data_IF_833108986815
#
_entry.id   IF_833108986815
#
_cell.length_a   1.000
_cell.length_b   1.000
_cell.length_c   1.000
_cell.angle_alpha   90.00
_cell.angle_beta   90.00
_cell.angle_gamma   90.00
#
_symmetry.space_group_name_H-M   'P 1'
#
loop_
_entity.id
_entity.type
_entity.pdbx_description
1 polymer ?
#
# COMPACT_ATOMS: atom_id res chain seq x y z
N UNK A 1 -9.97 -4.09 -42.43
CA UNK A 1 -9.32 -2.83 -42.11
C UNK A 1 -7.75 -3.15 -41.97
N UNK A 2 -7.04 -2.49 -43.15
CA UNK A 2 -5.81 -2.79 -42.51
C UNK A 2 -5.10 -0.90 -41.94
N UNK A 3 -4.79 -1.78 -40.72
CA UNK A 3 -4.10 -0.30 -39.75
C UNK A 3 -2.82 -0.44 -39.98
N UNK A 4 -2.22 0.72 -41.02
CA UNK A 4 -0.31 0.56 -40.75
C UNK A 4 0.11 2.10 -39.77
N UNK A 5 0.71 1.85 -39.25
CA UNK A 5 1.31 2.88 -38.42
C UNK A 5 1.73 3.67 -38.92
N UNK A 6 1.84 5.35 -38.85
CA UNK A 6 2.45 6.22 -39.46
C UNK A 6 3.57 6.40 -38.86
N UNK A 7 4.45 6.07 -39.31
CA UNK A 7 6.49 6.84 -39.31
C UNK A 7 6.49 7.85 -40.09
N UNK A 8 6.98 8.88 -39.64
CA UNK A 8 7.17 9.95 -40.35
C UNK A 8 7.88 10.01 -41.57
N UNK A 9 8.68 9.14 -41.95
CA UNK A 9 10.06 9.12 -42.65
C UNK A 9 10.25 8.68 -44.26
N UNK A 10 8.72 7.21 -44.32
CA UNK A 10 8.99 6.57 -45.35
C UNK A 10 7.79 6.01 -45.82
N UNK A 11 6.82 6.44 -45.45
CA UNK A 11 5.31 5.83 -46.24
C UNK A 11 4.72 6.73 -47.41
N UNK A 12 4.03 5.87 -48.13
CA UNK A 12 3.70 6.98 -49.49
C UNK A 12 1.96 6.80 -48.98
N UNK A 13 2.03 7.89 -48.78
CA UNK A 13 0.16 8.34 -47.85
C UNK A 13 -0.73 8.40 -49.39
N UNK A 14 -0.25 8.39 -50.51
CA UNK A 14 -0.72 8.67 -51.69
C UNK A 14 -2.31 7.65 -51.58
N UNK A 15 -2.43 6.97 -51.43
CA UNK A 15 -3.63 5.81 -51.55
C UNK A 15 -4.30 6.24 -50.06
N UNK A 16 -4.04 6.68 -48.84
CA UNK A 16 -4.84 6.88 -48.18
C UNK A 16 -5.69 7.56 -47.38
N UNK A 17 -7.06 7.35 -47.13
CA UNK A 17 -7.65 8.12 -47.23
C UNK A 17 -8.39 8.51 -45.31
N UNK A 18 -7.79 7.83 -44.75
CA UNK A 18 -8.34 7.92 -43.22
C UNK A 18 -7.31 8.19 -42.14
N UNK A 19 -6.71 8.85 -41.05
CA UNK A 19 -6.28 9.03 -40.42
C UNK A 19 -6.89 8.81 -38.88
N UNK A 20 -6.81 7.82 -38.09
CA UNK A 20 -6.91 8.12 -36.43
C UNK A 20 -5.62 8.54 -35.84
N UNK A 21 -6.67 9.58 -34.86
CA UNK A 21 -4.94 9.85 -33.72
C UNK A 21 -5.21 10.04 -32.66
N UNK A 22 -4.81 9.72 -31.59
CA UNK A 22 -5.02 9.87 -30.25
C UNK A 22 -4.70 11.49 -29.74
N UNK A 23 -5.46 12.04 -29.81
CA UNK A 23 -5.33 13.87 -29.79
C UNK A 23 -4.23 14.49 -30.19
N UNK A 24 -3.81 14.15 -31.53
CA UNK A 24 -2.69 14.34 -31.98
C UNK A 24 -2.50 14.95 -33.90
N UNK A 25 -4.08 15.61 -33.66
CA UNK A 25 -4.47 16.08 -35.02
C UNK A 25 -3.65 16.61 -35.92
N UNK A 26 -2.62 17.89 -35.21
CA UNK A 26 -1.60 18.73 -35.83
C UNK A 26 -0.30 18.02 -36.76
N UNK A 27 -0.06 16.16 -35.86
CA UNK A 27 0.24 16.13 -36.68
C UNK A 27 0.49 15.49 -37.47
N UNK A 28 -1.04 15.00 -38.04
CA UNK A 28 -1.64 14.60 -38.98
C UNK A 28 -1.27 15.16 -40.54
N UNK A 29 -0.64 14.65 -41.72
CA UNK A 29 -0.35 15.48 -42.92
C UNK A 29 -1.76 15.87 -43.74
N UNK A 30 -1.58 17.00 -44.04
CA UNK A 30 -2.83 17.91 -44.65
C UNK A 30 -3.07 16.99 -45.84
N UNK A 31 -2.76 16.40 -46.43
CA UNK A 31 -2.74 15.24 -47.86
C UNK A 31 -3.81 14.56 -47.16
N UNK A 32 -3.80 13.20 -45.69
CA UNK A 32 -4.91 13.25 -45.40
C UNK A 32 -6.26 13.16 -45.01
N UNK A 33 -7.74 13.85 -46.06
CA UNK A 33 -8.96 14.11 -46.13
C UNK A 33 -9.84 14.01 -44.97
N UNK A 34 -9.44 12.51 -44.32
CA UNK A 34 -10.39 12.19 -43.37
C UNK A 34 -9.79 11.50 -41.90
N UNK A 35 -9.90 12.65 -40.68
CA UNK A 35 -9.22 12.71 -39.75
C UNK A 35 -10.27 11.86 -38.89
N UNK A 36 -10.15 10.97 -38.02
CA UNK A 36 -11.08 10.26 -37.02
C UNK A 36 -10.11 10.71 -35.71
N UNK A 37 -10.33 11.64 -34.62
CA UNK A 37 -9.45 12.06 -33.57
C UNK A 37 -10.65 11.61 -32.24
N UNK A 38 -9.40 10.39 -31.37
CA UNK A 38 -10.08 9.43 -30.66
C UNK A 38 -9.64 9.75 -29.05
N UNK A 39 -9.71 11.61 -29.42
CA UNK A 39 -8.89 12.08 -28.17
C UNK A 39 -8.00 11.40 -27.44
N UNK A 40 -7.08 12.69 -26.24
CA UNK A 40 -5.94 12.28 -25.76
C UNK A 40 -6.45 10.60 -25.05
N UNK A 41 -5.27 10.21 -25.53
CA UNK A 41 -4.39 8.50 -24.47
C UNK A 41 -5.44 9.05 -22.96
N UNK A 42 -6.18 8.28 -21.83
CA UNK A 42 -6.38 8.18 -20.57
C UNK A 42 -5.66 7.27 -19.98
N UNK A 43 -4.88 7.36 -19.00
CA UNK A 43 -4.45 6.23 -18.02
C UNK A 43 -5.33 5.41 -17.71
N UNK A 44 -5.02 4.23 -17.73
CA UNK A 44 -5.73 2.93 -17.46
C UNK A 44 -5.88 2.57 -15.69
N UNK A 45 -6.82 2.92 -15.03
CA UNK A 45 -7.22 2.70 -13.77
C UNK A 45 -6.01 1.89 -12.72
N UNK A 46 -5.57 0.12 -13.33
CA UNK A 46 -4.33 -0.04 -12.70
C UNK A 46 -2.84 0.76 -12.58
N UNK A 47 -2.51 1.44 -13.75
CA UNK A 47 -1.37 1.99 -14.52
C UNK A 47 -1.07 3.26 -12.92
N UNK A 48 -2.72 3.85 -12.56
CA UNK A 48 -2.85 4.87 -12.24
C UNK A 48 -2.40 5.02 -10.77
N UNK A 49 -2.92 3.41 -10.49
CA UNK A 49 -3.11 2.63 -9.00
C UNK A 49 -1.34 2.23 -8.45
N UNK A 50 -0.62 1.97 -10.31
CA UNK A 50 0.55 1.63 -9.22
C UNK A 50 1.30 2.54 -9.67
N UNK A 51 1.34 3.99 -10.02
CA UNK A 51 1.60 4.99 -9.55
C UNK A 51 1.56 6.02 -8.24
N UNK A 52 0.41 5.29 -7.94
CA UNK A 52 1.17 5.89 -6.27
C UNK A 52 1.30 5.93 -5.26
N UNK A 53 2.04 4.16 -4.44
CA UNK A 53 3.06 4.20 -4.48
C UNK A 53 4.39 4.82 -4.61
N UNK A 54 4.57 4.62 -5.83
CA UNK A 54 5.88 5.27 -6.35
C UNK A 54 5.84 6.34 -6.03
N UNK A 55 4.91 6.90 -6.31
CA UNK A 55 5.15 8.97 -5.76
C UNK A 55 4.58 8.80 -4.60
N UNK A 56 4.75 7.97 -3.58
CA UNK A 56 4.50 8.18 -1.66
C UNK A 56 3.70 8.96 -1.57
N UNK A 57 2.68 8.78 -2.56
CA UNK A 57 1.07 9.29 -2.51
C UNK A 57 0.03 7.96 -1.80
N UNK A 58 -0.51 8.73 -0.46
CA UNK A 58 -1.56 7.89 0.56
C UNK A 58 -3.24 7.47 -1.49
N UNK A 59 -3.82 6.85 -1.15
CA UNK A 59 -4.72 6.53 -1.88
C UNK A 59 -6.38 7.17 -1.11
N UNK A 60 -5.92 7.85 0.29
CA UNK A 60 -6.98 8.64 1.00
C UNK A 60 -6.86 9.67 0.53
N UNK A 61 -5.98 10.50 0.16
CA UNK A 61 -6.03 12.02 -0.01
C UNK A 61 -6.53 11.91 -1.43
N UNK A 62 -6.64 11.18 -2.50
CA UNK A 62 -7.42 11.18 -3.75
C UNK A 62 -8.49 10.23 -4.33
N UNK A 63 -9.13 9.59 -2.60
CA UNK A 63 -10.31 8.59 -3.17
C UNK A 63 -11.18 9.11 -3.86
N UNK A 64 -11.86 10.28 -3.60
CA UNK A 64 -13.00 10.88 -4.22
C UNK A 64 -12.45 11.37 -5.80
N UNK A 65 -11.69 11.69 -6.26
CA UNK A 65 -10.89 11.92 -7.62
C UNK A 65 -10.65 10.58 -8.12
N UNK A 66 -9.97 9.59 -8.21
CA UNK A 66 -10.30 8.15 -8.12
C UNK A 66 -11.34 7.52 -8.31
N UNK A 67 -12.01 7.63 -7.48
CA UNK A 67 -13.38 6.97 -7.51
C UNK A 67 -14.31 8.01 -9.04
N UNK A 68 -14.39 9.03 -9.15
CA UNK A 68 -14.53 9.82 -9.94
C UNK A 68 -13.84 9.86 -11.38
N UNK A 69 -12.40 9.74 -11.41
CA UNK A 69 -12.37 8.99 -12.54
C UNK A 69 -12.20 7.48 -12.77
N UNK A 70 -12.33 6.87 -11.92
CA UNK A 70 -13.08 5.44 -12.22
C UNK A 70 -14.58 5.54 -13.32
N UNK A 71 -14.82 6.73 -12.31
CA UNK A 71 -16.94 6.87 -12.91
C UNK A 71 -16.31 6.89 -14.64
N UNK A 72 -15.61 7.94 -15.06
CA UNK A 72 -15.47 8.66 -16.08
C UNK A 72 -14.55 7.24 -17.22
N UNK A 73 -14.31 6.31 -16.73
CA UNK A 73 -13.30 5.45 -17.78
C UNK A 73 -13.82 4.01 -17.73
N UNK A 74 -14.19 3.58 -16.75
CA UNK A 74 -14.73 1.90 -16.60
C UNK A 74 -16.37 2.39 -17.21
N UNK A 75 -16.92 2.55 -18.44
CA UNK A 75 -17.59 2.39 -18.75
C UNK A 75 -18.50 0.57 -18.84
N UNK A 76 -17.35 0.20 -19.23
CA UNK A 76 -17.61 -1.05 -19.32
C UNK A 76 -17.38 -2.28 -18.38
N UNK A 77 -19.11 -2.85 -17.91
CA UNK A 77 -18.65 -3.91 -16.47
C UNK A 77 -18.99 -2.99 -15.31
N UNK A 78 -20.24 -3.19 -15.02
CA UNK A 78 -20.78 -3.12 -13.67
C UNK A 78 -20.13 -4.22 -12.25
N UNK A 79 -19.41 -5.60 -12.68
CA UNK A 79 -18.71 -6.16 -12.37
C UNK A 79 -17.41 -5.90 -11.88
N UNK A 80 -16.96 -5.28 -12.70
CA UNK A 80 -15.13 -4.80 -12.15
C UNK A 80 -15.25 -3.87 -11.55
N UNK A 81 -16.07 -2.40 -11.55
CA UNK A 81 -16.45 -1.47 -11.06
C UNK A 81 -16.89 -2.11 -9.80
N UNK A 82 -17.73 -2.83 -9.50
CA UNK A 82 -18.07 -3.00 -7.71
C UNK A 82 -16.68 -3.79 -7.62
N UNK A 83 -16.19 -4.42 -7.89
CA UNK A 83 -15.14 -5.35 -6.81
C UNK A 83 -14.23 -4.40 -6.88
N UNK A 84 -13.86 -3.30 -7.88
CA UNK A 84 -12.43 -2.28 -7.79
C UNK A 84 -13.17 -1.86 -6.23
N UNK A 85 -14.08 -1.32 -6.36
CA UNK A 85 -14.84 -0.29 -5.38
C UNK A 85 -15.05 -1.04 -3.64
N UNK A 86 -15.37 -2.22 -3.94
CA UNK A 86 -15.16 -2.54 -2.56
C UNK A 86 -13.92 -3.19 -2.19
N UNK A 87 -12.80 -3.47 -3.23
CA UNK A 87 -11.76 -3.92 -2.76
C UNK A 87 -10.92 -2.48 -2.06
N UNK A 88 -11.31 -1.30 -2.45
CA UNK A 88 -10.84 0.10 -2.39
C UNK A 88 -11.38 0.37 -1.02
N UNK A 89 -12.95 0.13 -0.46
CA UNK A 89 -12.79 0.18 0.84
C UNK A 89 -12.86 -0.05 1.39
N UNK A 90 -12.36 -1.62 1.70
CA UNK A 90 -11.99 -2.93 2.57
C UNK A 90 -10.52 -2.20 2.89
N UNK A 91 -9.70 -1.77 1.60
CA UNK A 91 -8.38 -1.33 1.85
C UNK A 91 -8.28 0.03 2.71
N UNK A 92 -9.15 1.37 2.40
CA UNK A 92 -9.18 2.11 2.99
C UNK A 92 -9.79 1.80 4.76
N UNK A 93 -10.74 1.06 5.28
CA UNK A 93 -11.11 0.52 6.34
C UNK A 93 -10.29 0.29 7.13
N UNK A 94 -9.54 -0.95 6.64
CA UNK A 94 -8.51 -1.65 7.05
C UNK A 94 -6.80 -0.45 7.55
N UNK A 95 -6.76 -0.35 6.75
CA UNK A 95 -6.10 1.70 6.66
C UNK A 95 -6.48 2.03 8.19
N UNK A 96 -7.15 2.80 8.28
CA UNK A 96 -8.05 3.42 9.09
C UNK A 96 -8.16 2.37 10.34
N UNK A 97 -8.39 1.81 10.79
CA UNK A 97 -8.25 0.36 11.57
C UNK A 97 -6.92 0.25 12.18
N UNK A 98 -5.59 -0.06 11.75
CA UNK A 98 -4.92 0.22 11.93
C UNK A 98 -3.57 1.54 12.37
N UNK A 99 -4.44 2.31 12.26
CA UNK A 99 -3.86 3.72 12.22
C UNK A 99 -4.74 3.84 13.87
N UNK A 100 -5.58 3.31 14.00
CA UNK A 100 -6.40 3.64 15.28
C UNK A 100 -5.88 2.97 16.53
N UNK A 101 -4.67 2.14 15.82
CA UNK A 101 -3.68 0.83 16.79
C UNK A 101 -2.57 1.94 18.15
N UNK A 102 -2.30 2.17 18.55
CA UNK A 102 -1.51 2.66 19.52
C UNK A 102 -0.26 1.89 19.15
N UNK A 103 -0.27 0.56 18.58
CA UNK A 103 0.92 -0.05 18.14
C UNK A 103 1.64 0.39 16.96
N UNK A 104 3.20 0.63 16.97
CA UNK A 104 4.22 0.87 15.41
C UNK A 104 3.55 -0.66 14.58
N UNK A 105 2.71 -0.99 13.26
CA UNK A 105 2.78 -1.27 12.44
C UNK A 105 3.39 -1.17 11.11
N UNK A 106 4.52 -2.59 10.74
CA UNK A 106 5.13 -2.09 9.58
C UNK A 106 4.50 -3.93 8.88
N UNK A 107 4.31 -3.90 7.76
CA UNK A 107 4.13 -4.87 6.68
C UNK A 107 5.16 -4.98 5.42
N UNK A 108 5.83 -6.40 5.53
CA UNK A 108 7.19 -6.28 4.49
C UNK A 108 6.61 -7.74 3.67
N UNK A 109 7.16 -7.40 2.72
CA UNK A 109 7.29 -8.58 1.60
C UNK A 109 8.12 -9.71 2.77
N UNK A 110 8.37 -10.98 1.27
CA UNK A 110 9.57 -11.83 2.47
C UNK A 110 10.75 -11.70 1.76
N UNK A 111 11.20 -10.71 1.62
CA UNK A 111 12.35 -10.32 1.30
C UNK A 111 12.78 -9.04 2.61
N UNK A 112 12.05 -8.19 3.14
CA UNK A 112 11.29 -7.46 4.20
C UNK A 112 11.67 -6.07 3.55
N UNK A 113 11.30 -5.82 2.31
CA UNK A 113 10.60 -4.44 1.84
C UNK A 113 9.56 -4.16 2.85
N UNK A 114 9.53 -2.91 2.58
CA UNK A 114 8.55 -2.27 3.90
C UNK A 114 6.67 -2.10 2.48
N UNK A 115 6.33 -2.39 2.69
CA UNK A 115 4.76 -2.47 2.02
C UNK A 115 3.87 -1.49 2.42
N UNK A 116 4.04 -1.57 3.85
CA UNK A 116 2.88 -0.81 4.59
C UNK A 116 3.08 -0.13 5.80
N UNK A 117 3.31 0.60 6.24
CA UNK A 117 3.05 1.08 7.86
C UNK A 117 2.18 2.27 8.22
N UNK A 118 2.14 2.20 9.60
CA UNK A 118 1.11 3.32 10.11
C UNK A 118 1.72 4.60 10.73
N UNK A 119 0.83 5.26 11.29
CA UNK A 119 1.49 6.82 11.78
C UNK A 119 2.47 6.34 13.19
N UNK A 120 1.84 5.29 13.71
CA UNK A 120 2.40 5.19 15.34
C UNK A 120 4.27 4.88 14.82
N UNK A 121 4.38 3.55 13.67
CA UNK A 121 5.39 3.23 13.28
C UNK A 121 6.30 4.55 12.69
N UNK A 122 6.00 4.93 12.42
CA UNK A 122 6.54 6.88 11.56
C UNK A 122 6.76 7.14 12.79
N UNK A 123 6.48 7.59 13.76
CA UNK A 123 6.75 7.86 15.22
C UNK A 123 8.33 7.09 15.43
N UNK A 124 7.83 6.35 15.76
CA UNK A 124 9.39 4.87 16.00
C UNK A 124 10.56 5.23 15.66
N UNK A 125 10.09 4.98 14.41
CA UNK A 125 10.82 5.00 13.75
C UNK A 125 11.96 6.45 13.44
N UNK A 126 11.59 7.59 13.62
CA UNK A 126 11.66 8.81 13.37
C UNK A 126 11.50 9.93 11.98
N UNK A 127 11.30 8.87 11.21
CA UNK A 127 10.90 9.14 9.31
C UNK A 127 9.93 8.20 9.08
N UNK A 128 9.62 8.88 7.93
CA UNK A 128 8.61 8.51 7.06
C UNK A 128 9.28 7.20 6.11
N UNK A 129 9.10 5.84 5.66
CA UNK A 129 9.65 4.77 4.96
C UNK A 129 8.81 5.81 3.69
N UNK A 130 9.73 5.05 2.72
CA UNK A 130 9.39 4.88 1.04
C UNK A 130 8.60 3.50 1.05
N UNK A 131 7.75 3.61 0.39
CA UNK A 131 7.21 2.13 0.08
C UNK A 131 8.35 1.36 -0.87
N UNK A 132 8.61 -0.17 -0.76
CA UNK A 132 9.62 -0.89 -1.02
C UNK A 132 11.26 -0.44 -0.53
N UNK A 133 11.17 -0.08 0.50
CA UNK A 133 12.36 0.84 1.22
C UNK A 133 12.83 -0.58 2.11
N UNK A 134 13.95 -1.13 2.18
CA UNK A 134 14.72 -2.42 3.33
C UNK A 134 14.22 -1.79 3.85
N UNK A 135 13.80 -2.75 5.02
CA UNK A 135 13.59 -2.65 6.78
C UNK A 135 15.33 -2.00 7.49
N UNK A 136 16.02 -2.99 6.51
CA UNK A 136 17.29 -2.25 7.28
C UNK A 136 17.84 -0.91 6.89
N UNK A 137 17.57 0.05 5.89
CA UNK A 137 17.25 1.05 6.28
C UNK A 137 16.54 2.01 6.69
N UNK A 138 15.13 1.60 7.73
CA UNK A 138 14.56 1.75 8.80
C UNK A 138 14.99 2.07 9.94
N UNK A 139 15.55 1.02 10.24
CA UNK A 139 16.27 0.48 11.32
C UNK A 139 18.14 0.45 11.96
N UNK A 140 18.34 0.82 12.72
CA UNK A 140 19.95 0.24 13.05
C UNK A 140 19.99 -1.43 12.66
N UNK A 141 21.60 -1.38 11.43
CA UNK A 141 21.58 -3.12 11.23
C UNK A 141 21.56 -3.84 12.01
N UNK A 142 21.90 -4.09 13.38
CA UNK A 142 21.84 -4.90 14.48
C UNK A 142 20.48 -5.16 14.57
N UNK A 143 19.08 -4.47 14.82
CA UNK A 143 17.68 -4.65 14.92
C UNK A 143 17.50 -5.00 13.28
N UNK A 144 17.67 -4.51 12.60
CA UNK A 144 17.28 -4.96 11.51
C UNK A 144 17.43 -6.36 11.02
N UNK A 145 19.18 -6.91 11.54
CA UNK A 145 19.44 -7.90 10.77
C UNK A 145 18.37 -8.92 12.26
N UNK A 146 18.19 -8.81 13.45
CA UNK A 146 17.78 -9.61 14.52
C UNK A 146 16.76 -9.91 13.65
N UNK A 147 16.00 -8.66 13.32
CA UNK A 147 14.18 -8.71 13.13
C UNK A 147 14.06 -9.84 11.72
N UNK A 148 14.95 -9.54 10.63
CA UNK A 148 15.08 -10.31 9.86
C UNK A 148 15.50 -11.76 10.16
N UNK A 149 16.23 -12.59 11.36
CA UNK A 149 16.14 -14.00 11.61
C UNK A 149 15.58 -14.70 11.19
N UNK A 150 15.47 -15.74 10.70
CA UNK A 150 14.52 -16.73 10.55
C UNK A 150 14.18 -17.18 12.22
N UNK A 151 14.94 -17.09 13.17
CA UNK A 151 14.45 -17.50 14.48
C UNK A 151 13.48 -16.62 15.07
N UNK A 152 14.02 -15.13 14.63
CA UNK A 152 12.55 -14.11 15.42
C UNK A 152 11.82 -14.20 15.50
N UNK A 153 10.59 -14.39 16.68
CA UNK A 153 9.64 -14.32 16.42
C UNK A 153 8.89 -12.94 17.37
N UNK A 154 9.86 -13.08 18.85
CA UNK A 154 9.41 -11.60 19.41
C UNK A 154 10.38 -11.16 20.08
N UNK A 155 10.91 -9.94 20.20
CA UNK A 155 12.22 -9.73 21.63
C UNK A 155 11.84 -8.23 22.20
N UNK A 156 12.80 -7.74 22.51
CA UNK A 156 12.55 -6.12 23.58
C UNK A 156 13.82 -5.84 22.67
N UNK A 157 13.49 -4.51 21.94
CA UNK A 157 14.21 -4.50 21.19
C UNK A 157 14.21 -2.31 21.63
N UNK A 158 15.48 -2.03 21.79
CA UNK A 158 15.58 -0.96 22.33
C UNK A 158 15.90 0.31 21.13
N UNK A 159 15.07 1.10 20.66
CA UNK A 159 14.50 1.87 19.16
C UNK A 159 14.86 3.77 19.83
N UNK A 160 15.39 4.28 19.72
CA UNK A 160 15.90 5.66 20.45
C UNK A 160 15.71 5.97 21.73
N UNK A 161 16.60 5.11 22.23
CA UNK A 161 16.31 4.71 24.24
C UNK A 161 15.53 4.52 24.61
N UNK A 162 14.10 4.44 23.54
CA UNK A 162 12.96 3.44 24.30
C UNK A 162 12.96 2.12 23.63
N UNK A 163 11.95 1.18 25.07
CA UNK A 163 12.16 -0.27 25.12
C UNK A 163 10.96 -0.54 24.12
N UNK A 164 10.84 -1.49 23.42
CA UNK A 164 10.09 -1.98 22.40
C UNK A 164 9.48 -3.58 22.12
N UNK A 165 8.53 -4.20 23.12
CA UNK A 165 8.40 -5.31 22.29
C UNK A 165 8.10 -5.60 20.93
N UNK A 166 8.75 -6.29 20.17
CA UNK A 166 8.94 -6.18 18.67
C UNK A 166 8.24 -7.82 18.36
N UNK A 167 6.99 -7.93 17.85
CA UNK A 167 7.09 -9.59 17.23
C UNK A 167 6.46 -9.58 15.99
N UNK A 168 6.98 -10.05 14.82
CA UNK A 168 6.97 -10.71 13.75
C UNK A 168 5.89 -11.69 13.90
N UNK A 169 4.84 -11.50 12.35
CA UNK A 169 4.19 -12.38 12.48
C UNK A 169 4.22 -12.64 10.78
N UNK A 170 4.35 -14.23 10.24
CA UNK A 170 4.40 -14.37 8.82
C UNK A 170 2.88 -14.18 8.13
N UNK A 171 2.51 -14.11 6.84
CA UNK A 171 1.21 -14.30 7.04
C UNK A 171 1.62 -15.12 5.20
N UNK A 172 0.66 -15.27 4.87
CA UNK A 172 0.42 -16.55 4.12
C UNK A 172 -0.51 -16.54 2.62
N UNK A 173 0.01 -16.55 1.10
CA UNK A 173 -0.53 -16.31 0.23
C UNK A 173 -0.51 -17.83 -0.55
N UNK A 174 -1.76 -18.53 -0.43
CA UNK A 174 -1.04 -20.03 -1.61
C UNK A 174 -0.47 -21.00 -0.76
N UNK A 175 0.16 -20.82 0.34
CA UNK A 175 0.32 -21.63 1.35
C UNK A 175 1.91 -21.44 1.69
N UNK A 176 2.62 -19.95 0.36
CA UNK A 176 3.67 -19.96 0.37
C UNK A 176 3.72 -18.73 1.61
N UNK A 177 4.85 -17.93 2.27
CA UNK A 177 5.26 -17.02 2.92
C UNK A 177 5.34 -15.96 1.81
N UNK A 178 4.24 -14.71 2.07
CA UNK A 178 4.27 -13.39 1.27
C UNK A 178 4.57 -12.91 1.66
N UNK A 179 4.65 -12.63 3.10
CA UNK A 179 5.48 -11.35 3.87
C UNK A 179 5.51 -11.36 5.02
N UNK A 180 5.95 -10.60 5.78
CA UNK A 180 5.80 -10.39 7.71
C UNK A 180 4.26 -8.97 8.15
N UNK A 181 4.06 -9.09 9.27
CA UNK A 181 3.75 -8.18 9.79
C UNK A 181 4.88 -8.50 11.17
N UNK A 182 5.33 -6.53 11.53
CA UNK A 182 6.21 -6.47 12.86
C UNK A 182 5.03 -5.75 13.66
N UNK A 183 4.91 -5.90 14.49
CA UNK A 183 4.33 -4.93 15.52
C UNK A 183 5.12 -4.55 17.04
N UNK A 184 5.42 -3.47 17.17
CA UNK A 184 5.74 -2.55 18.22
C UNK A 184 5.12 -1.86 19.15
N UNK A 185 4.98 -2.58 20.11
CA UNK A 185 4.47 -2.10 21.37
C UNK A 185 5.43 -1.62 22.37
N UNK A 186 5.40 -0.44 22.66
CA UNK A 186 5.97 0.47 23.64
C UNK A 186 5.97 -0.85 25.41
N UNK A 187 6.91 -0.36 25.84
CA UNK A 187 6.83 -0.70 27.38
C UNK A 187 5.76 -0.61 28.27
N UNK A 188 5.95 0.73 27.95
CA UNK A 188 4.67 1.49 28.69
C UNK A 188 3.52 1.32 28.75
N UNK A 189 2.73 1.29 27.47
CA UNK A 189 1.72 0.32 26.32
C UNK A 189 1.44 -0.81 27.40
N UNK A 190 2.20 -1.82 27.22
CA UNK A 190 1.94 -3.20 28.14
C UNK A 190 2.24 -3.03 29.22
N UNK A 191 2.76 -1.95 30.12
CA UNK A 191 2.63 -1.81 31.93
C UNK A 191 1.23 -1.59 32.17
N UNK A 192 0.96 -0.68 31.15
CA UNK A 192 -0.60 0.18 31.43
C UNK A 192 -1.66 -0.64 31.13
N UNK A 193 -1.53 -1.16 29.92
CA UNK A 193 -2.53 -2.16 29.57
C UNK A 193 -2.72 -3.52 30.45
N UNK A 194 -1.53 -4.18 31.01
CA UNK A 194 -1.74 -5.59 32.04
C UNK A 194 -2.07 -4.47 33.50
N UNK A 195 -2.30 -3.06 33.71
CA UNK A 195 -2.20 -2.87 35.05
C UNK A 195 -3.91 -2.51 35.10
N UNK A 196 -3.89 -1.77 33.58
CA UNK A 196 -5.94 -1.76 33.59
C UNK A 196 -6.54 -3.19 33.40
N UNK A 197 -5.98 -4.53 33.09
CA UNK A 197 -6.41 -5.63 32.68
C UNK A 197 -6.65 -6.21 34.37
N UNK A 198 -5.05 -6.00 35.00
CA UNK A 198 -5.46 -6.71 36.60
C UNK A 198 -6.41 -5.69 37.63
N UNK A 199 -6.62 -4.45 36.94
CA UNK A 199 -7.56 -3.96 37.70
C UNK A 199 -8.76 -4.38 37.75
N UNK A 200 -9.51 -4.18 36.24
CA UNK A 200 -10.55 -4.64 36.06
C UNK A 200 -10.94 -6.44 36.35
N UNK A 201 -10.03 -7.36 36.14
CA UNK A 201 -10.46 -9.29 36.57
C UNK A 201 -10.26 -9.06 38.72
N UNK A 202 -9.89 -7.67 38.94
CA UNK A 202 -9.86 -7.79 40.31
C UNK A 202 -11.60 -6.97 40.55
N UNK A 203 -12.18 -5.84 39.95
CA UNK A 203 -12.94 -5.33 39.97
C UNK A 203 -14.63 -6.78 39.88
N UNK A 204 -13.78 -7.33 38.53
CA UNK A 204 -14.88 -8.92 38.62
C UNK A 204 -15.20 -9.85 39.21
N UNK A 205 -14.12 -9.70 40.55
CA UNK A 205 -13.81 -11.12 41.38
C UNK A 205 -12.95 -12.08 40.35
N UNK A 206 -12.51 -11.85 39.19
CA UNK A 206 -11.96 -12.80 38.79
C UNK A 206 -10.15 -13.26 39.18
N UNK A 207 -9.83 -12.82 40.35
CA UNK A 207 -8.71 -12.83 40.79
C UNK A 207 -8.87 -13.76 41.93
N UNK A 208 -8.74 -15.04 41.69
CA UNK A 208 -8.25 -15.78 42.93
C UNK A 208 -7.71 -15.34 43.77
N UNK A 209 -8.06 -15.32 45.29
CA UNK A 209 -7.02 -14.95 46.31
C UNK A 209 -6.36 -16.46 47.11
N UNK A 210 -5.53 -16.14 46.32
CA UNK A 210 -4.89 -17.39 46.78
C UNK A 210 -4.06 -16.92 48.23
N UNK A 211 -4.59 -17.10 49.34
CA UNK A 211 -4.12 -17.56 51.15
C UNK A 211 -3.19 -18.48 51.02
N UNK A 212 -1.93 -17.73 51.02
CA UNK A 212 -0.89 -18.64 51.57
C UNK A 212 -0.84 -18.45 53.04
N UNK A 213 -1.37 -19.74 53.75
CA UNK A 213 -1.55 -19.98 55.47
C UNK A 213 0.02 -20.24 55.60
#
# INVERSE_FOLDING_TARGET
LNLLPYLQKTDNLADICFAVTPGERHRVPESIPNIIDIGNRRLDMQTFLDMLPLLNLSSGSFSQALLRYADSTLELHTGIKKRYIQSYVLSETLTQILSLQNSGIIVTDAEFHISYWNTEAEHIMEKRPLFQMALSSCFPAVHAQKMASPDFSDDLISLNGKPFMVKRNPFYTMGQISGYCLTFDSASQIRKNGSELSRKLKSQGLFARYHFD
#
